data_IF_838525047684
#
_entry.id   IF_838525047684
#
_cell.length_a   1.000
_cell.length_b   1.000
_cell.length_c   1.000
_cell.angle_alpha   90.00
_cell.angle_beta   90.00
_cell.angle_gamma   90.00
#
_symmetry.space_group_name_H-M   'P 1'
#
loop_
_entity.id
_entity.type
_entity.pdbx_description
1 polymer ?
#
# COMPACT_ATOMS: atom_id res chain seq x y z
N UNK A 1 -18.12 40.24 29.32
CA UNK A 1 -18.86 39.50 28.32
C UNK A 1 -17.98 39.52 27.11
N UNK A 2 -17.12 38.57 26.67
CA UNK A 2 -16.58 38.56 25.51
C UNK A 2 -16.52 36.53 25.38
N UNK A 3 -17.11 36.87 23.85
CA UNK A 3 -17.39 35.72 23.54
C UNK A 3 -15.55 35.16 22.69
N UNK A 4 -15.28 34.27 22.70
CA UNK A 4 -14.37 33.87 21.74
C UNK A 4 -15.11 33.23 20.83
N UNK A 5 -14.61 33.42 19.58
CA UNK A 5 -15.08 32.90 18.25
C UNK A 5 -14.23 31.96 17.72
N UNK A 6 -15.20 30.45 17.90
CA UNK A 6 -14.33 29.78 17.13
C UNK A 6 -13.95 29.58 15.84
N UNK A 7 -13.10 29.35 15.25
CA UNK A 7 -12.45 29.17 14.24
C UNK A 7 -13.29 27.89 13.52
N UNK A 8 -13.41 27.82 12.75
CA UNK A 8 -14.24 26.29 11.62
C UNK A 8 -12.90 25.97 11.41
N UNK A 9 -13.31 24.73 11.98
CA UNK A 9 -11.91 23.77 11.56
C UNK A 9 -12.05 23.58 9.83
N UNK A 10 -11.02 23.49 8.90
CA UNK A 10 -11.12 23.77 7.22
C UNK A 10 -11.60 22.26 7.18
N UNK A 11 -12.72 22.03 6.39
CA UNK A 11 -12.64 20.24 6.19
C UNK A 11 -11.59 20.22 4.63
N UNK A 12 -10.54 19.00 5.19
CA UNK A 12 -9.54 18.95 4.24
C UNK A 12 -10.90 18.42 2.82
N UNK A 13 -10.29 19.17 1.69
CA UNK A 13 -11.27 18.74 0.25
C UNK A 13 -10.81 17.35 -0.06
N UNK A 14 -11.86 16.30 -0.51
CA UNK A 14 -11.74 15.34 -0.81
C UNK A 14 -10.77 15.08 -2.25
N UNK A 15 -10.01 14.58 -1.80
CA UNK A 15 -8.88 13.93 -3.17
C UNK A 15 -9.76 13.72 -4.15
N UNK A 16 -9.32 14.24 -5.64
CA UNK A 16 -9.91 13.80 -6.78
C UNK A 16 -10.37 12.26 -7.04
N UNK A 17 -11.42 11.50 -7.09
CA UNK A 17 -11.42 10.22 -7.47
C UNK A 17 -10.20 9.79 -8.42
N UNK A 18 -9.55 8.55 -8.23
CA UNK A 18 -8.87 7.85 -9.18
C UNK A 18 -9.91 7.30 -10.25
N UNK A 19 -9.30 8.03 -11.36
CA UNK A 19 -9.90 7.95 -13.00
C UNK A 19 -9.13 6.32 -13.40
N UNK A 20 -9.37 5.57 -14.48
CA UNK A 20 -8.63 4.47 -15.01
C UNK A 20 -7.74 5.30 -15.55
N UNK A 21 -8.00 6.59 -16.40
CA UNK A 21 -6.39 7.20 -16.73
C UNK A 21 -5.66 7.54 -15.74
N UNK A 22 -5.80 8.13 -14.68
CA UNK A 22 -4.96 8.50 -13.32
C UNK A 22 -4.26 7.33 -13.16
N UNK A 23 -4.77 6.35 -12.78
CA UNK A 23 -4.00 5.00 -12.71
C UNK A 23 -3.12 3.98 -13.65
N UNK A 24 -3.67 5.01 -14.83
CA UNK A 24 -2.25 4.18 -15.82
C UNK A 24 -1.08 5.04 -16.44
N UNK A 25 -1.48 6.34 -15.49
CA UNK A 25 -0.13 7.69 -15.48
C UNK A 25 0.46 6.98 -14.26
N UNK A 26 0.06 6.60 -13.46
CA UNK A 26 0.71 6.21 -12.16
C UNK A 26 1.30 4.81 -11.99
N UNK A 27 0.94 4.09 -13.65
CA UNK A 27 1.51 2.73 -13.46
C UNK A 27 3.26 3.14 -14.27
N UNK A 28 2.46 3.84 -15.25
CA UNK A 28 3.70 4.17 -16.40
C UNK A 28 4.80 5.11 -15.39
N UNK A 29 4.32 6.04 -14.55
CA UNK A 29 5.36 6.86 -14.07
C UNK A 29 6.23 6.01 -13.33
N UNK A 30 5.38 4.93 -12.17
CA UNK A 30 6.19 4.19 -11.67
C UNK A 30 7.17 3.35 -12.18
N UNK A 31 7.00 2.49 -13.25
CA UNK A 31 7.52 1.66 -13.95
C UNK A 31 8.51 2.60 -14.38
N UNK A 32 8.61 3.75 -15.08
CA UNK A 32 9.67 4.97 -15.16
C UNK A 32 11.24 4.56 -14.16
N UNK A 33 10.26 5.25 -12.46
CA UNK A 33 10.71 5.20 -11.45
C UNK A 33 11.73 3.95 -11.12
N UNK A 34 11.46 2.97 -11.54
CA UNK A 34 12.23 1.62 -10.97
C UNK A 34 12.68 1.24 -12.23
N UNK A 35 13.15 1.82 -13.02
CA UNK A 35 14.13 1.69 -14.29
C UNK A 35 15.17 2.11 -13.69
N UNK A 36 15.63 2.91 -12.57
CA UNK A 36 16.71 3.25 -11.51
C UNK A 36 17.74 2.59 -10.86
N UNK A 37 16.38 0.92 -10.08
CA UNK A 37 16.74 0.73 -9.53
C UNK A 37 17.70 -0.88 -10.78
N UNK A 38 18.37 -1.46 -9.98
CA UNK A 38 19.40 -2.24 -10.83
C UNK A 38 18.46 -3.88 -10.84
N UNK A 39 17.90 -4.09 -10.04
CA UNK A 39 16.85 -4.90 -10.21
C UNK A 39 15.93 -5.08 -11.06
N UNK A 40 15.06 -3.67 -10.42
CA UNK A 40 13.77 -3.47 -11.19
C UNK A 40 14.12 -3.04 -12.53
N UNK A 41 15.15 -3.63 -13.81
CA UNK A 41 14.96 -3.82 -15.19
C UNK A 41 13.76 -4.15 -15.95
N UNK A 42 13.31 -5.33 -15.95
CA UNK A 42 12.49 -5.98 -16.67
C UNK A 42 11.19 -6.20 -15.80
N UNK A 43 10.11 -6.47 -17.11
CA UNK A 43 8.60 -6.40 -16.53
C UNK A 43 8.25 -7.31 -15.12
N UNK A 44 9.28 -8.24 -15.51
CA UNK A 44 8.99 -9.89 -14.67
C UNK A 44 9.56 -9.42 -13.14
N UNK A 45 10.16 -8.29 -12.83
CA UNK A 45 10.75 -7.64 -11.49
C UNK A 45 10.03 -6.61 -11.17
N UNK A 46 9.27 -5.67 -12.46
CA UNK A 46 9.00 -4.66 -11.79
C UNK A 46 7.26 -4.46 -11.59
N UNK A 47 6.39 -5.69 -12.27
CA UNK A 47 5.24 -6.11 -11.98
C UNK A 47 5.27 -6.53 -10.64
N UNK A 48 5.60 -7.41 -10.42
CA UNK A 48 5.41 -7.75 -8.72
C UNK A 48 5.70 -6.90 -7.92
N UNK A 49 6.67 -6.24 -7.96
CA UNK A 49 6.98 -4.84 -6.93
C UNK A 49 5.69 -4.57 -7.28
N UNK A 50 5.15 -3.63 -8.49
CA UNK A 50 4.36 -2.73 -8.45
C UNK A 50 2.71 -3.50 -7.66
N UNK A 51 2.76 -4.90 -8.22
CA UNK A 51 1.14 -5.36 -7.62
C UNK A 51 1.43 -5.49 -5.98
N UNK A 52 2.40 -5.85 -5.21
CA UNK A 52 2.38 -5.61 -3.75
C UNK A 52 2.18 -4.41 -3.04
N UNK A 53 2.74 -3.06 -3.81
CA UNK A 53 2.65 -1.96 -3.22
C UNK A 53 1.04 -1.52 -3.25
N UNK A 54 0.55 -1.87 -4.90
CA UNK A 54 -1.22 -1.83 -5.03
C UNK A 54 -2.12 -2.23 -4.03
N UNK A 55 -1.65 -3.33 -3.71
CA UNK A 55 -2.48 -3.85 -2.98
C UNK A 55 -2.12 -3.98 -1.68
N UNK A 56 -0.93 -3.24 -0.97
CA UNK A 56 -1.24 -3.12 0.32
C UNK A 56 -1.90 -1.37 0.75
N UNK A 57 -1.95 -0.72 -0.71
CA UNK A 57 -2.56 0.53 -0.67
C UNK A 57 -3.99 0.45 -0.78
N UNK A 58 -4.20 -0.37 -1.82
CA UNK A 58 -5.80 -0.63 -2.03
C UNK A 58 -6.30 -1.29 -0.07
N UNK A 59 -5.65 -2.36 0.16
CA UNK A 59 -6.03 -2.91 1.72
C UNK A 59 -6.03 -1.69 2.79
N UNK A 60 -5.22 -0.50 2.96
CA UNK A 60 -5.44 0.21 3.64
C UNK A 60 -6.72 1.44 3.37
N UNK A 61 -7.46 1.97 1.92
CA UNK A 61 -7.69 2.62 1.95
C UNK A 61 -9.53 2.00 2.32
N UNK A 62 -9.76 0.31 1.53
CA UNK A 62 -11.10 0.11 2.05
C UNK A 62 -11.00 -0.12 3.79
N UNK A 63 -9.83 -0.42 4.38
CA UNK A 63 -9.65 -0.37 5.60
C UNK A 63 -10.53 0.56 6.81
N UNK A 64 -9.88 2.08 6.05
CA UNK A 64 -10.43 3.23 6.26
C UNK A 64 -11.75 3.37 6.31
N UNK A 65 -12.36 2.91 4.99
CA UNK A 65 -13.83 3.15 4.58
C UNK A 65 -14.77 2.16 5.70
N UNK A 66 -14.05 0.93 6.08
CA UNK A 66 -14.65 0.28 7.12
C UNK A 66 -14.71 0.64 8.79
N UNK A 67 -13.52 1.32 8.94
CA UNK A 67 -13.32 1.75 10.44
C UNK A 67 -14.34 2.71 10.35
N UNK A 68 -14.73 4.00 9.19
CA UNK A 68 -15.49 4.47 9.44
C UNK A 68 -16.77 4.32 9.49
N UNK A 69 -17.12 3.68 9.13
CA UNK A 69 -18.52 2.94 8.89
C UNK A 69 -18.79 1.92 10.02
N UNK A 70 -17.96 1.11 10.84
CA UNK A 70 -17.62 0.94 11.97
C UNK A 70 -17.96 1.97 13.68
N UNK A 71 -16.98 2.91 13.20
CA UNK A 71 -17.42 4.49 14.13
C UNK A 71 -19.13 4.47 13.95
N UNK A 72 -19.16 4.87 12.68
CA UNK A 72 -20.47 5.44 12.71
C UNK A 72 -21.90 4.52 13.27
N UNK A 73 -21.25 3.03 13.05
CA UNK A 73 -22.35 2.29 13.14
C UNK A 73 -21.96 1.61 15.11
N UNK A 74 -21.27 2.40 15.47
CA UNK A 74 -20.75 2.25 17.03
C UNK A 74 -20.59 0.32 17.25
N UNK A 75 -19.60 0.02 16.42
CA UNK A 75 -19.25 -1.13 16.38
C UNK A 75 -17.48 -0.90 16.73
N UNK A 76 -17.09 -1.97 17.24
CA UNK A 76 -15.67 -2.37 17.00
C UNK A 76 -15.29 -2.86 16.05
N UNK A 77 -14.43 -2.36 15.44
CA UNK A 77 -13.66 -2.49 14.29
C UNK A 77 -12.34 -3.00 14.13
N UNK A 78 -11.93 -4.06 14.13
CA UNK A 78 -10.37 -5.17 13.94
C UNK A 78 -9.90 -4.88 12.74
N UNK A 79 -8.73 -4.47 12.39
CA UNK A 79 -8.30 -3.91 11.15
C UNK A 79 -7.34 -5.23 10.69
N UNK A 80 -7.44 -5.42 9.17
CA UNK A 80 -6.86 -6.48 8.88
C UNK A 80 -5.46 -6.75 8.99
N UNK A 81 -4.25 -5.51 9.07
CA UNK A 81 -3.22 -4.92 9.12
C UNK A 81 -2.98 -4.54 10.52
N UNK A 82 -2.52 -4.40 11.35
CA UNK A 82 -2.21 -3.96 12.54
C UNK A 82 -0.67 -3.07 12.40
N UNK A 83 -0.93 -1.62 13.35
CA UNK A 83 -0.58 -0.62 13.52
C UNK A 83 1.17 -1.39 14.12
N UNK A 84 2.39 -0.96 12.94
CA UNK A 84 2.89 0.25 12.67
C UNK A 84 2.83 -0.24 11.22
N UNK A 85 2.12 -1.52 10.79
CA UNK A 85 2.36 -2.24 9.23
C UNK A 85 1.15 -1.39 8.36
N UNK A 86 0.77 -0.81 8.59
CA UNK A 86 -0.98 -0.24 7.81
C UNK A 86 0.27 0.56 6.66
N UNK A 87 -0.18 0.95 5.72
CA UNK A 87 0.03 1.76 4.48
C UNK A 87 0.25 3.46 4.93
N UNK A 88 -0.95 3.57 6.01
CA UNK A 88 -1.32 5.17 6.83
C UNK A 88 -0.27 5.56 7.61
N UNK A 89 0.97 4.52 8.26
CA UNK A 89 1.76 4.35 8.87
C UNK A 89 3.44 4.48 8.86
N UNK A 90 3.39 3.94 7.22
CA UNK A 90 4.85 3.85 6.99
C UNK A 90 5.04 4.21 6.05
N UNK A 91 4.18 4.46 4.63
CA UNK A 91 4.22 4.65 3.18
C UNK A 91 3.53 5.95 3.56
N UNK A 92 2.03 6.44 3.64
CA UNK A 92 1.40 7.80 3.37
C UNK A 92 2.45 9.21 3.47
N UNK A 93 3.45 9.22 4.51
CA UNK A 93 4.33 10.45 4.47
C UNK A 93 5.05 10.71 3.44
N UNK A 94 5.23 11.08 2.76
CA UNK A 94 6.19 11.74 1.44
C UNK A 94 7.54 11.98 1.70
N UNK A 95 7.91 12.26 2.84
CA UNK A 95 8.67 12.76 3.64
C UNK A 95 9.28 11.55 4.70
N UNK A 96 8.74 10.42 4.32
CA UNK A 96 9.14 9.47 5.65
C UNK A 96 10.41 8.16 5.35
N UNK A 97 10.21 7.23 5.55
CA UNK A 97 10.95 6.08 5.96
C UNK A 97 11.45 5.70 4.55
N UNK A 98 12.78 5.71 4.15
CA UNK A 98 13.44 5.60 3.26
C UNK A 98 14.88 5.13 3.06
N UNK A 99 16.01 4.78 1.73
CA UNK A 99 16.81 4.50 1.28
C UNK A 99 17.15 2.80 2.61
N UNK A 100 18.38 2.82 3.10
CA UNK A 100 18.53 1.56 3.72
C UNK A 100 17.90 0.73 4.50
N UNK A 101 17.13 1.84 5.47
CA UNK A 101 16.35 1.83 6.62
C UNK A 101 14.83 1.31 6.11
N UNK A 102 14.17 2.21 4.65
CA UNK A 102 13.13 1.10 4.29
C UNK A 102 13.36 -0.20 3.75
N UNK A 103 14.29 -0.48 3.31
CA UNK A 103 14.58 -1.91 3.11
C UNK A 103 15.07 -2.77 3.54
N UNK A 104 15.35 -2.32 5.03
CA UNK A 104 15.50 -3.31 6.43
C UNK A 104 14.17 -3.47 6.82
N UNK A 105 13.50 -2.13 7.25
CA UNK A 105 11.74 -2.46 7.74
C UNK A 105 11.00 -3.34 6.60
N UNK A 106 11.19 -3.52 5.33
CA UNK A 106 10.24 -4.34 4.38
C UNK A 106 10.94 -5.68 4.68
N UNK A 107 11.95 -5.88 4.49
CA UNK A 107 12.82 -6.88 4.43
C UNK A 107 13.41 -7.86 5.46
N UNK A 108 13.32 -7.22 6.77
CA UNK A 108 14.07 -7.44 7.87
C UNK A 108 13.44 -8.50 8.67
N UNK A 109 13.71 -9.88 9.25
CA UNK A 109 12.86 -10.62 9.90
C UNK A 109 12.75 -9.89 11.01
N UNK A 110 13.80 -9.24 11.34
CA UNK A 110 14.00 -7.78 11.97
C UNK A 110 14.42 -7.09 12.26
N UNK A 111 13.68 -6.27 12.61
CA UNK A 111 14.15 -4.29 11.89
C UNK A 111 13.46 -3.52 13.22
N UNK A 112 13.85 -1.63 13.21
CA UNK A 112 13.55 -0.47 13.90
C UNK A 112 12.84 -0.18 12.83
N UNK A 113 11.36 -0.61 13.58
CA UNK A 113 10.04 -0.17 12.64
C UNK A 113 9.54 1.21 12.79
N UNK A 114 8.89 2.08 11.60
CA UNK A 114 8.84 3.27 11.83
C UNK A 114 8.27 3.82 12.85
N UNK A 115 7.63 3.30 14.43
CA UNK A 115 7.33 3.85 15.61
C UNK A 115 8.67 3.37 16.65
N UNK A 116 10.12 3.52 16.13
CA UNK A 116 10.96 3.41 16.86
C UNK A 116 10.85 2.04 17.65
N UNK A 117 10.01 1.14 17.70
CA UNK A 117 10.37 -0.19 18.35
C UNK A 117 10.46 -1.22 17.38
N UNK A 118 11.20 -2.36 18.51
CA UNK A 118 11.77 -3.32 17.70
C UNK A 118 10.73 -4.13 17.07
N UNK A 119 10.82 -5.25 16.25
CA UNK A 119 10.36 -6.11 15.96
C UNK A 119 10.55 -6.75 14.40
N UNK A 120 9.65 -7.45 13.73
CA UNK A 120 9.42 -7.88 12.87
C UNK A 120 9.26 -7.04 11.60
N UNK A 121 10.19 -7.12 10.48
CA UNK A 121 9.88 -6.36 9.15
C UNK A 121 8.47 -6.80 8.48
N UNK A 122 8.29 -5.85 7.36
CA UNK A 122 6.36 -5.45 6.81
C UNK A 122 6.60 -7.09 6.34
N UNK A 123 7.45 -7.80 5.31
CA UNK A 123 7.15 -8.95 4.75
C UNK A 123 7.20 -10.25 5.69
N UNK A 124 7.88 -10.32 6.55
CA UNK A 124 7.83 -11.16 7.89
C UNK A 124 6.43 -11.11 8.68
N UNK A 125 6.01 -9.60 8.91
CA UNK A 125 4.79 -9.46 9.80
C UNK A 125 3.33 -10.17 9.05
N UNK A 126 3.90 -9.92 7.94
CA UNK A 126 2.28 -10.20 6.72
C UNK A 126 2.85 -11.69 6.72
N UNK A 127 3.42 -12.48 6.06
CA UNK A 127 3.49 -13.90 6.15
C UNK A 127 3.07 -14.35 7.74
N UNK A 128 3.44 -13.86 8.60
CA UNK A 128 2.93 -14.56 10.03
C UNK A 128 0.92 -14.10 10.17
N UNK A 129 0.74 -12.94 9.18
CA UNK A 129 -0.83 -12.87 9.55
C UNK A 129 -1.73 -14.26 9.74
N UNK A 130 -2.20 -14.30 10.65
CA UNK A 130 -3.16 -15.89 11.36
C UNK A 130 -4.96 -15.00 11.60
N UNK A 131 -6.09 -15.11 11.13
CA UNK A 131 -7.51 -14.76 11.64
C UNK A 131 -7.65 -15.30 12.45
N UNK A 132 -7.94 -14.65 13.27
CA UNK A 132 -8.78 -15.09 14.56
C UNK A 132 -9.99 -14.46 15.12
N UNK A 133 -11.04 -15.55 14.87
CA UNK A 133 -13.13 -14.73 14.70
C UNK A 133 -12.94 -13.92 13.46
N UNK A 134 -13.61 -12.78 13.59
CA UNK A 134 -14.28 -12.43 12.62
C UNK A 134 -13.30 -11.07 11.55
N UNK A 135 -12.87 -11.73 10.34
CA UNK A 135 -11.75 -10.99 9.18
C UNK A 135 -11.07 -11.96 9.48
N UNK A 136 -11.29 -13.30 9.80
CA UNK A 136 -10.09 -14.50 9.68
C UNK A 136 -9.57 -14.95 8.00
N UNK A 137 -10.85 -15.12 7.43
CA UNK A 137 -10.38 -15.58 5.94
C UNK A 137 -9.97 -14.61 5.11
N UNK A 138 -9.85 -13.10 5.08
CA UNK A 138 -9.26 -11.63 5.04
C UNK A 138 -7.59 -11.75 5.10
N UNK A 139 -7.59 -11.83 6.61
CA UNK A 139 -6.03 -11.91 6.99
C UNK A 139 -4.95 -13.29 6.61
N UNK A 140 -5.88 -14.54 6.45
CA UNK A 140 -5.51 -15.57 6.13
C UNK A 140 -4.88 -15.17 4.34
N UNK A 141 -5.85 -14.94 3.69
CA UNK A 141 -5.36 -14.51 2.48
C UNK A 141 -4.52 -13.51 2.40
N UNK A 142 -4.30 -12.49 2.84
CA UNK A 142 -2.74 -11.64 2.88
C UNK A 142 -1.73 -12.16 3.31
N UNK A 143 -1.41 -12.95 4.53
CA UNK A 143 -0.70 -14.28 4.42
C UNK A 143 -0.33 -15.07 3.60
N UNK A 144 -1.26 -15.97 2.77
CA UNK A 144 -0.66 -16.58 1.25
C UNK A 144 -0.20 -15.85 0.43
N UNK A 145 -1.03 -14.12 -0.30
CA UNK A 145 -0.31 -13.40 -0.97
C UNK A 145 1.38 -13.33 -0.45
N UNK A 146 1.38 -13.09 0.63
CA UNK A 146 3.15 -12.38 1.08
C UNK A 146 3.99 -13.89 1.52
N UNK A 147 3.34 -15.35 1.20
CA UNK A 147 4.23 -16.23 1.93
C UNK A 147 5.12 -16.40 0.68
N UNK A 148 5.24 -16.46 -0.63
CA UNK A 148 6.04 -16.48 -1.72
C UNK A 148 6.76 -15.50 -1.99
N UNK A 149 5.78 -14.25 -1.70
CA UNK A 149 5.96 -12.66 -2.51
C UNK A 149 7.73 -12.19 -2.09
N UNK A 150 8.49 -12.21 -2.92
CA UNK A 150 9.92 -11.52 -2.22
C UNK A 150 9.95 -9.91 -3.19
N UNK A 151 10.38 -9.03 -2.12
CA UNK A 151 10.96 -7.78 -2.47
C UNK A 151 11.92 -8.01 -3.72
N UNK A 152 11.75 -7.79 -4.94
CA UNK A 152 12.47 -7.62 -5.86
C UNK A 152 13.94 -5.77 -5.67
N UNK A 153 13.50 -5.02 -5.29
CA UNK A 153 14.04 -3.43 -5.04
C UNK A 153 15.27 -3.83 -4.09
N UNK A 154 16.24 -2.88 -4.98
CA UNK A 154 17.44 -2.92 -3.74
C UNK A 154 17.71 -1.25 -3.59
N UNK A 155 17.08 -0.48 -4.19
CA UNK A 155 17.17 1.07 -3.85
C UNK A 155 16.00 1.38 -3.13
N UNK A 156 16.27 1.72 -1.79
CA UNK A 156 14.97 2.17 -1.10
C UNK A 156 14.52 3.36 -1.60
N UNK A 157 15.83 4.16 -2.07
CA UNK A 157 14.87 5.75 -2.48
C UNK A 157 14.62 5.24 -3.48
N UNK A 158 14.65 4.77 -4.45
CA UNK A 158 14.10 4.46 -5.80
C UNK A 158 12.72 3.66 -5.52
N UNK A 159 12.51 2.66 -4.50
CA UNK A 159 11.56 2.50 -3.65
C UNK A 159 10.13 3.13 -3.09
N UNK A 160 11.02 4.24 -2.09
CA UNK A 160 10.16 5.20 -1.96
C UNK A 160 9.92 6.43 -2.85
N UNK A 161 10.33 6.73 -4.10
CA UNK A 161 9.86 7.03 -4.97
C UNK A 161 8.44 6.45 -5.45
N UNK A 162 8.85 5.03 -5.89
CA UNK A 162 7.51 4.81 -6.63
C UNK A 162 6.00 4.75 -5.55
N UNK A 163 6.55 4.28 -4.07
CA UNK A 163 5.40 4.48 -2.73
C UNK A 163 4.82 5.65 -2.72
N UNK A 164 5.40 7.21 -2.82
CA UNK A 164 4.93 8.17 -3.00
C UNK A 164 4.19 7.98 -4.42
N UNK A 165 4.14 7.68 -5.70
CA UNK A 165 3.26 8.35 -6.46
C UNK A 165 1.98 7.06 -6.26
N UNK A 166 2.11 5.87 -5.81
CA UNK A 166 1.11 4.68 -5.44
C UNK A 166 0.50 5.51 -4.08
N UNK A 167 1.18 5.98 -3.33
CA UNK A 167 0.11 7.07 -2.31
C UNK A 167 -0.60 7.95 -2.65
N UNK A 168 -0.42 8.37 -4.02
CA UNK A 168 -1.33 9.41 -4.54
C UNK A 168 -2.63 9.11 -5.45
N UNK A 169 -3.08 7.80 -5.31
CA UNK A 169 -4.30 6.52 -5.79
C UNK A 169 -4.72 7.06 -4.79
N UNK A 170 -6.18 7.20 -4.30
CA UNK A 170 -7.92 6.79 -3.95
C UNK A 170 -8.18 5.64 -4.62
N UNK A 171 -8.79 5.05 -3.63
CA UNK A 171 -10.04 3.73 -3.70
C UNK A 171 -11.23 4.02 -2.87
N UNK A 172 -12.26 4.32 -3.83
CA UNK A 172 -13.28 4.56 -2.97
C UNK A 172 -14.36 4.51 -3.25
N UNK A 173 -14.29 3.47 -4.16
CA UNK A 173 -15.57 2.73 -4.54
C UNK A 173 -15.25 1.30 -4.91
N UNK A 174 -16.12 0.15 -5.40
CA UNK A 174 -16.18 -0.68 -6.01
C UNK A 174 -15.59 -1.23 -7.12
N UNK A 175 -16.09 0.36 -8.31
CA UNK A 175 -16.14 0.72 -9.42
C UNK A 175 -14.45 1.02 -9.46
N UNK A 176 -13.74 1.14 -8.38
CA UNK A 176 -12.04 1.46 -8.64
C UNK A 176 -11.39 -0.02 -8.49
N UNK A 177 -12.28 -0.73 -7.80
CA UNK A 177 -11.35 -2.11 -7.66
C UNK A 177 -11.58 -2.87 -9.12
N UNK A 178 -13.11 -2.80 -9.70
CA UNK A 178 -13.21 -3.15 -10.60
C UNK A 178 -11.96 -3.05 -12.06
N UNK A 179 -11.82 -1.84 -12.10
CA UNK A 179 -10.81 -1.09 -12.73
C UNK A 179 -9.42 -1.49 -12.68
N UNK A 180 -8.79 -1.43 -11.31
CA UNK A 180 -7.72 -2.43 -10.86
C UNK A 180 -7.31 -3.81 -11.34
N UNK A 181 -8.40 -4.63 -11.16
CA UNK A 181 -9.04 -5.78 -11.79
C UNK A 181 -8.39 -6.08 -13.22
N UNK A 182 -9.39 -5.23 -13.91
CA UNK A 182 -8.94 -4.95 -15.17
C UNK A 182 -7.45 -4.42 -15.94
N UNK A 183 -6.79 -3.33 -14.73
CA UNK A 183 -5.63 -3.24 -15.36
C UNK A 183 -4.60 -4.23 -15.20
N UNK A 184 -4.53 -5.00 -14.35
CA UNK A 184 -4.06 -6.03 -13.83
C UNK A 184 -4.17 -7.01 -14.78
N UNK A 185 -5.37 -7.36 -15.28
CA UNK A 185 -5.14 -8.57 -15.96
C UNK A 185 -4.53 -8.16 -17.85
N UNK A 186 -4.55 -6.88 -18.03
CA UNK A 186 -4.16 -5.99 -19.08
C UNK A 186 -2.63 -6.59 -19.55
N UNK A 187 -1.73 -5.74 -17.60
CA UNK A 187 -0.64 -5.99 -17.51
C UNK A 187 -0.14 -7.24 -17.40
N UNK A 188 -0.59 -8.57 -16.62
CA UNK A 188 -0.43 -9.74 -16.97
C UNK A 188 -0.59 -10.42 -18.42
N UNK A 189 -1.65 -10.09 -18.84
CA UNK A 189 -1.55 -10.07 -20.63
C UNK A 189 0.11 -9.40 -21.16
N UNK A 190 0.08 -8.15 -21.29
CA UNK A 190 1.10 -7.52 -21.66
C UNK A 190 2.45 -8.48 -21.52
N UNK A 191 2.55 -8.97 -20.32
CA UNK A 191 3.60 -9.80 -19.89
C UNK A 191 3.67 -11.37 -20.46
N UNK A 192 2.79 -11.69 -20.32
CA UNK A 192 2.61 -12.86 -20.86
C UNK A 192 3.29 -13.00 -22.55
N UNK A 193 2.31 -11.89 -23.10
CA UNK A 193 3.29 -11.60 -24.78
C UNK A 193 4.47 -11.22 -24.79
N UNK A 194 4.97 -10.64 -23.80
CA UNK A 194 6.21 -10.58 -23.88
C UNK A 194 7.73 -11.47 -23.65
N UNK A 195 7.11 -12.54 -22.96
CA UNK A 195 7.42 -13.47 -22.79
C UNK A 195 7.57 -14.85 -23.68
N UNK A 196 6.60 -15.15 -24.46
CA UNK A 196 6.47 -16.04 -26.10
C UNK A 196 7.40 -15.03 -26.80
#
# INVERSE_FOLDING_TARGET
MKAAGASPRAAKAAAPKTTAQRLDSVIKSARNKMRKDRELKTDLTRLPTLTWLMFLKFVDDMERIHEDEAVLARKKYRSLIDAPYRWRDWAADSAGITGPDLMSFINGERTTRVDGTEGAGLFAYLRTLRGNGEGRQRRDVVSAVFGDLRNYATSGYVLRDVINLVNDIHFDSTEDIQTLGRMYETLLREMRDAAG
#
